data_IF_359454853746
#
_entry.id   IF_359454853746
#
_cell.length_a   1.000
_cell.length_b   1.000
_cell.length_c   1.000
_cell.angle_alpha   90.00
_cell.angle_beta   90.00
_cell.angle_gamma   90.00
#
_symmetry.space_group_name_H-M   'P 1'
#
loop_
_entity.id
_entity.type
_entity.pdbx_description
1 polymer ?
#
# COMPACT_ATOMS: atom_id res chain seq x y z
N UNK A 1 -2.06 -23.39 -8.89
CA UNK A 1 -0.56 -23.45 -8.76
C UNK A 1 -0.69 -21.94 -8.82
N UNK A 2 -0.94 -20.98 -7.21
CA UNK A 2 -0.40 -19.51 -7.67
C UNK A 2 0.62 -19.05 -7.86
N UNK A 3 0.75 -19.11 -9.12
CA UNK A 3 2.24 -18.52 -9.98
C UNK A 3 2.59 -17.06 -8.35
N UNK A 4 3.34 -17.32 -7.38
CA UNK A 4 4.08 -16.39 -6.79
C UNK A 4 5.08 -15.30 -7.94
N UNK A 5 3.87 -13.71 -7.92
CA UNK A 5 4.54 -12.90 -8.78
C UNK A 5 6.06 -11.87 -8.11
N UNK A 6 7.06 -12.01 -8.38
CA UNK A 6 7.83 -11.51 -7.93
C UNK A 6 8.03 -9.54 -8.24
N UNK A 7 7.43 -9.25 -9.17
CA UNK A 7 7.31 -7.86 -9.82
C UNK A 7 6.37 -7.06 -9.64
N UNK A 8 5.86 -5.94 -9.94
CA UNK A 8 5.13 -4.87 -9.60
C UNK A 8 5.26 -4.76 -11.63
N UNK A 9 4.11 -5.00 -12.05
CA UNK A 9 4.00 -3.84 -13.32
C UNK A 9 4.27 -2.35 -13.08
N UNK A 10 4.64 -1.83 -14.17
CA UNK A 10 4.75 0.11 -14.52
C UNK A 10 2.85 0.31 -13.99
N UNK A 11 2.38 -0.23 -14.11
CA UNK A 11 0.65 0.12 -13.82
C UNK A 11 0.66 0.08 -12.49
N UNK A 12 0.88 -0.99 -11.58
CA UNK A 12 0.39 -1.14 -10.34
C UNK A 12 1.51 -0.23 -8.98
N UNK A 13 2.74 -0.25 -10.12
CA UNK A 13 3.78 0.36 -9.37
C UNK A 13 3.19 2.01 -9.52
N UNK A 14 2.31 2.65 -10.17
CA UNK A 14 1.78 3.60 -10.78
C UNK A 14 0.65 3.64 -9.86
N UNK A 15 0.05 2.79 -9.59
CA UNK A 15 -1.12 2.77 -8.13
C UNK A 15 -0.75 2.79 -7.01
N UNK A 16 0.18 2.05 -6.56
CA UNK A 16 0.71 2.11 -5.35
C UNK A 16 1.63 3.05 -4.86
N UNK A 17 2.12 3.99 -6.00
CA UNK A 17 2.62 5.27 -5.32
C UNK A 17 1.51 5.94 -5.37
N UNK A 18 0.37 5.93 -6.07
CA UNK A 18 -0.83 7.25 -5.90
C UNK A 18 -1.28 7.36 -4.52
N UNK A 19 -1.58 6.19 -4.06
CA UNK A 19 -1.78 5.44 -2.85
C UNK A 19 -1.01 5.67 -1.66
N UNK A 20 0.49 5.94 -1.86
CA UNK A 20 1.24 6.21 -1.13
C UNK A 20 1.23 7.67 -0.90
N UNK A 21 1.26 8.38 -2.24
CA UNK A 21 1.03 10.14 -2.05
C UNK A 21 -0.42 10.44 -1.38
N UNK A 22 -1.52 9.26 -1.69
CA UNK A 22 -2.74 10.29 -1.28
C UNK A 22 -3.04 9.85 0.03
N UNK A 23 -2.51 8.60 0.65
CA UNK A 23 -2.61 8.40 2.25
C UNK A 23 -1.35 9.09 3.00
N UNK A 24 -0.93 9.90 2.69
CA UNK A 24 0.06 10.14 3.57
C UNK A 24 -0.56 11.35 4.68
N UNK A 25 -0.16 11.16 6.01
CA UNK A 25 -0.37 11.92 6.82
C UNK A 25 0.46 13.10 7.02
N UNK A 26 0.26 14.35 7.35
CA UNK A 26 0.97 15.38 7.84
C UNK A 26 2.03 14.82 8.92
N UNK A 27 3.25 15.18 8.70
CA UNK A 27 4.08 15.30 10.17
C UNK A 27 3.93 14.12 10.23
N UNK A 28 4.33 13.12 9.14
CA UNK A 28 4.55 11.17 9.61
C UNK A 28 6.13 11.69 10.05
N UNK A 29 6.88 10.90 10.60
CA UNK A 29 8.33 10.19 10.64
C UNK A 29 8.76 9.20 9.64
N UNK A 30 9.75 9.22 9.38
CA UNK A 30 10.33 8.48 8.00
C UNK A 30 9.56 6.77 8.30
N UNK A 31 10.03 6.15 9.36
CA UNK A 31 9.54 5.19 10.25
C UNK A 31 7.86 4.83 9.98
N UNK A 32 6.89 5.81 10.35
CA UNK A 32 5.66 5.92 9.92
C UNK A 32 5.68 5.92 8.52
N UNK A 33 6.33 6.53 7.62
CA UNK A 33 6.30 6.41 5.59
C UNK A 33 6.41 4.62 5.73
N UNK A 34 7.41 4.27 6.18
CA UNK A 34 8.01 2.89 5.41
C UNK A 34 6.79 1.79 6.14
N UNK A 35 6.27 1.89 7.31
CA UNK A 35 4.98 1.38 8.15
C UNK A 35 3.53 1.55 6.68
N UNK A 36 3.41 2.31 6.62
CA UNK A 36 2.72 2.82 5.80
C UNK A 36 2.85 2.12 3.97
N UNK A 37 4.42 2.48 3.66
CA UNK A 37 4.18 1.69 2.13
C UNK A 37 4.30 0.29 2.45
N UNK A 38 4.42 -0.48 4.04
CA UNK A 38 4.36 -1.75 3.96
C UNK A 38 2.87 -2.18 3.89
N UNK A 39 1.78 -1.68 4.66
CA UNK A 39 0.78 -1.80 5.05
C UNK A 39 -0.17 -1.50 3.54
N UNK A 40 0.44 -1.18 2.68
CA UNK A 40 -0.20 -0.79 1.00
C UNK A 40 0.37 -1.79 0.58
N UNK A 41 1.76 -2.29 0.49
CA UNK A 41 2.01 -3.78 0.03
C UNK A 41 1.28 -4.85 0.31
N UNK A 42 0.86 -5.06 1.24
CA UNK A 42 0.44 -6.65 2.04
C UNK A 42 -0.79 -6.23 1.75
N UNK A 43 -1.86 -5.18 1.60
CA UNK A 43 -3.23 -5.26 1.79
C UNK A 43 -3.14 -5.23 0.00
N UNK A 44 -2.12 -5.04 -1.02
CA UNK A 44 -2.16 -5.26 -2.05
C UNK A 44 -2.13 -6.64 -2.81
N UNK A 45 -0.90 -7.22 -2.03
CA UNK A 45 -0.60 -8.15 -2.16
C UNK A 45 -1.90 -9.60 -1.84
N UNK A 46 -3.03 -9.04 -0.84
CA UNK A 46 -3.86 -9.59 -0.29
C UNK A 46 -5.26 -9.50 -1.52
N UNK A 47 -4.92 -9.04 -2.34
CA UNK A 47 -6.03 -8.57 -3.60
C UNK A 47 -6.78 -8.18 -3.77
N UNK A 48 -6.58 -6.47 -2.63
CA UNK A 48 -7.28 -5.72 -2.80
C UNK A 48 -6.58 -4.55 -3.90
N UNK A 49 -7.09 -3.98 -5.01
CA UNK A 49 -7.06 -3.55 -6.03
C UNK A 49 -7.81 -1.68 -5.88
N UNK A 50 -8.63 -1.50 -5.27
CA UNK A 50 -9.58 -0.55 -4.90
C UNK A 50 -8.49 0.64 -4.14
N UNK A 51 -8.47 1.84 -5.19
CA UNK A 51 -7.17 2.96 -4.93
C UNK A 51 -8.00 3.46 -3.70
N UNK A 52 -8.82 3.32 -3.07
CA UNK A 52 -9.57 4.19 -1.86
C UNK A 52 -10.07 3.21 -0.83
N UNK A 53 -10.19 1.92 -1.26
CA UNK A 53 -10.04 1.00 -0.05
C UNK A 53 -8.27 0.72 0.15
N UNK A 54 -7.45 0.90 -0.51
CA UNK A 54 -6.08 0.84 -0.34
C UNK A 54 -5.33 1.87 0.93
N UNK A 55 -5.91 3.26 0.25
CA UNK A 55 -5.68 4.25 1.20
C UNK A 55 -6.25 4.56 2.43
N UNK A 56 -7.21 3.79 2.71
CA UNK A 56 -8.49 4.16 4.28
C UNK A 56 -7.09 2.68 4.77
N UNK A 57 -6.91 1.49 4.24
CA UNK A 57 -6.43 0.63 5.27
C UNK A 57 -4.95 1.03 5.32
N UNK A 58 -4.32 1.41 4.67
CA UNK A 58 -2.71 2.35 4.40
C UNK A 58 -2.61 2.79 6.29
N UNK A 59 -3.45 3.64 6.30
CA UNK A 59 -4.15 4.58 7.51
C UNK A 59 -4.32 4.05 8.94
N UNK A 60 -4.92 2.67 9.02
CA UNK A 60 -4.93 1.53 10.32
C UNK A 60 -3.79 0.56 10.27
N UNK A 61 -3.28 0.47 11.65
CA UNK A 61 -2.43 -0.69 11.45
C UNK A 61 -2.62 -2.01 11.10
N UNK A 62 -1.88 -2.90 10.91
CA UNK A 62 -1.72 -4.48 10.64
C UNK A 62 -2.38 -4.64 11.14
N UNK A 63 -3.81 -5.25 11.63
CA UNK A 63 -4.70 -6.42 12.63
C UNK A 63 -4.72 -5.27 13.85
N UNK A 64 -5.36 -5.83 14.54
CA UNK A 64 -5.67 -5.31 15.66
C UNK A 64 -4.21 -5.48 16.74
#
# INVERSE_FOLDING_TARGET
MSTVRSTFTPEETALLARVYENGAIEGETDGQKEARASRIIANYMAGITDEAELIELSRRPLGR
#
